data_IF_288684206813
#
_entry.id   IF_288684206813
#
_cell.length_a   1.000
_cell.length_b   1.000
_cell.length_c   1.000
_cell.angle_alpha   90.00
_cell.angle_beta   90.00
_cell.angle_gamma   90.00
#
_symmetry.space_group_name_H-M   'P 1'
#
loop_
_entity.id
_entity.type
_entity.pdbx_description
1 polymer ?
#
# COMPACT_ATOMS: atom_id res chain seq x y z
N UNK A 1 -34.08 6.05 21.56
CA UNK A 1 -33.15 6.23 20.40
C UNK A 1 -32.11 4.70 20.81
N UNK A 2 -32.19 3.82 19.77
CA UNK A 2 -31.33 2.98 19.68
C UNK A 2 -29.95 3.39 19.52
N UNK A 3 -28.84 2.88 20.73
CA UNK A 3 -27.33 3.20 20.30
C UNK A 3 -27.42 2.41 18.95
N UNK A 4 -26.66 2.87 18.25
CA UNK A 4 -26.30 1.96 16.89
C UNK A 4 -25.11 1.68 17.49
N UNK A 5 -24.59 0.10 17.50
CA UNK A 5 -23.31 -0.21 18.10
C UNK A 5 -22.39 -0.19 16.91
N UNK A 6 -21.49 0.86 16.75
CA UNK A 6 -20.85 1.50 15.70
C UNK A 6 -20.25 -0.27 15.31
N UNK A 7 -20.06 -0.55 14.50
CA UNK A 7 -19.33 -1.40 13.68
C UNK A 7 -17.93 -0.89 13.42
N UNK A 8 -16.94 -1.49 14.06
CA UNK A 8 -15.74 -0.60 14.14
C UNK A 8 -14.31 -1.34 13.80
N UNK A 9 -13.64 -1.29 12.65
CA UNK A 9 -12.32 -1.70 12.25
C UNK A 9 -11.57 -0.91 12.47
N UNK A 10 -10.08 -2.19 12.82
CA UNK A 10 -8.44 -1.55 12.30
C UNK A 10 -7.78 -1.24 11.07
N UNK A 11 -7.66 -0.62 10.68
CA UNK A 11 -6.84 -0.65 9.11
C UNK A 11 -5.51 -1.22 9.53
N UNK A 12 -5.01 -1.71 10.72
CA UNK A 12 -3.93 -2.46 10.95
C UNK A 12 -4.59 -3.70 11.09
N UNK A 13 -5.79 -3.62 11.20
CA UNK A 13 -6.04 -5.76 11.76
C UNK A 13 -6.66 -6.29 10.66
N UNK A 14 -6.51 -5.28 9.15
CA UNK A 14 -6.70 -5.75 7.86
C UNK A 14 -5.24 -6.33 7.43
N UNK A 15 -4.60 -5.70 7.91
CA UNK A 15 -2.97 -6.06 7.83
C UNK A 15 -2.37 -7.32 8.89
N UNK A 16 -3.04 -8.06 9.11
CA UNK A 16 -2.59 -8.67 10.34
C UNK A 16 -1.27 -9.71 10.41
N UNK A 17 -0.47 -10.22 11.37
CA UNK A 17 0.81 -10.90 11.39
C UNK A 17 0.58 -12.45 10.44
N UNK A 18 -0.08 -12.58 10.27
CA UNK A 18 -0.50 -13.99 9.27
C UNK A 18 -1.01 -13.00 8.30
N UNK A 19 -1.20 -12.35 7.62
CA UNK A 19 -1.40 -11.55 6.16
C UNK A 19 0.23 -11.15 5.76
N UNK A 20 0.80 -11.06 6.66
CA UNK A 20 2.18 -10.09 6.51
C UNK A 20 2.83 -11.55 5.99
N UNK A 21 2.94 -12.44 6.89
CA UNK A 21 3.93 -13.72 6.92
C UNK A 21 3.42 -14.32 5.29
N UNK A 22 2.32 -14.67 4.94
CA UNK A 22 1.80 -15.17 3.62
C UNK A 22 0.58 -14.38 2.77
N UNK A 23 1.04 -13.35 2.51
CA UNK A 23 0.31 -12.47 1.74
C UNK A 23 -0.77 -12.93 0.63
N UNK A 24 -0.03 -14.30 -0.01
CA UNK A 24 -0.73 -14.75 -1.04
C UNK A 24 -1.56 -15.88 -0.79
N UNK A 25 -1.90 -16.31 0.68
CA UNK A 25 -2.57 -17.11 0.78
C UNK A 25 -3.90 -16.39 0.85
N UNK A 26 -3.90 -14.77 0.91
CA UNK A 26 -5.53 -14.16 1.28
C UNK A 26 -5.41 -13.44 -0.21
N UNK A 27 -4.70 -13.15 -1.27
CA UNK A 27 -4.50 -12.53 -2.23
C UNK A 27 -4.60 -12.90 -3.56
N UNK A 28 -4.10 -14.68 -3.42
CA UNK A 28 -3.28 -15.30 -4.46
C UNK A 28 -2.37 -15.28 -4.77
N UNK A 29 -1.11 -14.00 -5.08
CA UNK A 29 -0.65 -13.69 -5.50
C UNK A 29 0.50 -13.07 -4.78
N UNK A 30 1.58 -12.87 -4.89
CA UNK A 30 3.22 -12.13 -4.17
C UNK A 30 3.47 -10.90 -4.88
N UNK A 31 2.94 -10.02 -5.00
CA UNK A 31 2.97 -9.19 -5.46
C UNK A 31 2.19 -7.82 -4.88
N UNK A 32 2.99 -6.41 -5.15
CA UNK A 32 2.32 -5.32 -4.27
C UNK A 32 0.87 -5.11 -4.52
N UNK A 33 0.56 -5.09 -6.24
CA UNK A 33 -0.66 -5.20 -6.78
C UNK A 33 -1.73 -5.66 -6.03
N UNK A 34 -1.60 -7.07 -5.37
CA UNK A 34 -2.64 -7.85 -5.36
C UNK A 34 -2.76 -7.38 -3.53
N UNK A 35 -2.05 -6.90 -2.92
CA UNK A 35 -1.85 -6.54 -1.44
C UNK A 35 -2.69 -5.02 -1.73
N UNK A 36 -2.34 -4.34 -2.64
CA UNK A 36 -2.95 -2.85 -2.92
C UNK A 36 -4.50 -3.08 -3.31
N UNK A 37 -4.85 -3.86 -3.98
CA UNK A 37 -6.02 -4.31 -4.18
C UNK A 37 -7.33 -4.72 -3.35
N UNK A 38 -6.41 -5.99 -2.42
CA UNK A 38 -6.98 -6.89 -1.35
C UNK A 38 -7.43 -5.59 -0.03
N UNK A 39 -6.04 -4.65 -0.09
CA UNK A 39 -6.55 -3.74 1.54
C UNK A 39 -7.16 -2.78 1.00
N UNK A 40 -7.16 -2.09 -0.26
CA UNK A 40 -8.16 -0.69 -0.32
C UNK A 40 -9.65 -0.94 -0.51
N UNK A 41 -10.01 -2.32 -1.10
CA UNK A 41 -11.43 -2.94 -1.64
C UNK A 41 -11.47 -3.73 -0.22
N UNK A 42 -11.23 -4.18 0.12
CA UNK A 42 -11.56 -4.77 1.52
C UNK A 42 -11.88 -3.86 2.37
N UNK A 43 -11.08 -2.76 2.80
CA UNK A 43 -11.05 -1.10 3.21
C UNK A 43 -12.62 -0.57 2.93
N UNK A 44 -12.49 -0.70 1.97
CA UNK A 44 -14.02 0.23 1.37
C UNK A 44 -15.14 -0.38 1.22
N UNK A 45 -15.40 -1.88 1.11
CA UNK A 45 -16.36 -2.51 1.42
C UNK A 45 -16.58 -2.48 2.97
N UNK A 46 -15.89 -2.58 3.87
CA UNK A 46 -16.01 -1.99 5.28
C UNK A 46 -16.72 -0.65 5.55
N UNK A 47 -16.17 0.19 5.01
CA UNK A 47 -16.78 1.50 5.27
C UNK A 47 -18.18 1.59 4.47
N UNK A 48 -18.54 1.26 3.18
CA UNK A 48 -19.38 1.22 2.42
C UNK A 48 -20.59 0.34 3.33
N UNK A 49 -20.02 -0.42 4.03
CA UNK A 49 -21.27 -1.36 4.67
C UNK A 49 -21.68 -0.77 6.11
N UNK A 50 -21.07 0.43 6.59
CA UNK A 50 -21.04 0.85 7.78
C UNK A 50 -20.38 1.22 8.79
N UNK A 51 -19.36 0.68 9.02
CA UNK A 51 -17.70 0.13 9.54
C UNK A 51 -17.27 1.55 9.31
N UNK A 52 -16.76 1.91 11.11
CA UNK A 52 -15.91 3.17 11.59
C UNK A 52 -14.45 2.71 11.70
N UNK A 53 -13.44 3.08 11.10
CA UNK A 53 -12.30 3.04 10.79
C UNK A 53 -11.54 3.86 12.25
N UNK A 54 -10.88 2.75 13.16
CA UNK A 54 -10.63 3.28 14.60
C UNK A 54 -9.17 3.85 14.12
N UNK A 55 -8.85 3.69 13.18
CA UNK A 55 -7.12 3.87 12.80
C UNK A 55 -7.21 5.20 12.53
N UNK A 56 -8.54 5.88 11.71
CA UNK A 56 -8.52 6.50 10.94
C UNK A 56 -7.37 6.78 9.77
N UNK A 57 -7.32 6.07 9.29
CA UNK A 57 -6.50 5.42 8.22
C UNK A 57 -6.43 6.82 6.63
N UNK A 58 -5.93 7.31 6.73
CA UNK A 58 -5.71 8.24 5.53
C UNK A 58 -5.09 8.15 4.59
N UNK A 59 -5.59 7.26 3.44
CA UNK A 59 -4.65 7.34 2.30
C UNK A 59 -4.23 8.03 1.58
N UNK A 60 -4.93 9.39 1.57
CA UNK A 60 -3.83 10.49 0.87
C UNK A 60 -2.62 11.01 1.57
N UNK A 61 -2.68 10.70 3.00
CA UNK A 61 -1.81 11.23 3.93
C UNK A 61 -0.65 10.33 3.94
N UNK A 62 -1.31 8.81 3.57
CA UNK A 62 0.19 7.65 3.57
C UNK A 62 0.40 7.91 2.08
N UNK A 63 -0.10 8.26 1.01
CA UNK A 63 0.59 8.50 -0.33
C UNK A 63 0.95 9.66 -0.40
N UNK A 64 0.79 10.90 0.27
CA UNK A 64 2.23 11.98 0.30
C UNK A 64 3.03 11.58 1.18
N UNK A 65 3.14 10.58 2.58
CA UNK A 65 4.00 9.64 3.33
C UNK A 65 5.17 9.61 2.08
N UNK A 66 4.73 8.69 1.36
CA UNK A 66 5.43 7.55 0.82
C UNK A 66 6.40 8.28 -0.72
N UNK A 67 5.28 9.22 -1.07
CA UNK A 67 5.73 10.11 -1.85
C UNK A 67 6.77 11.12 -1.67
N UNK A 68 6.83 11.80 0.12
CA UNK A 68 8.11 12.87 0.56
C UNK A 68 9.27 11.32 0.75
N UNK A 69 8.85 10.74 1.14
CA UNK A 69 10.19 9.41 1.44
C UNK A 69 10.99 9.23 0.34
N UNK A 70 10.43 9.24 -0.66
CA UNK A 70 11.55 8.87 -1.94
C UNK A 70 11.80 9.97 -3.12
N UNK A 71 11.12 10.63 -2.50
CA UNK A 71 11.22 12.25 -3.03
C UNK A 71 10.64 12.32 -4.88
N UNK A 72 9.83 11.74 -4.66
CA UNK A 72 8.66 12.16 -6.24
C UNK A 72 7.99 13.33 -6.39
N UNK A 73 7.78 13.79 -7.02
CA UNK A 73 7.11 15.25 -7.22
C UNK A 73 5.46 15.36 -6.93
N UNK A 74 4.88 13.99 -7.44
CA UNK A 74 3.53 14.04 -7.27
C UNK A 74 3.26 12.21 -6.61
N UNK A 75 2.20 12.42 -6.04
CA UNK A 75 1.27 11.30 -5.49
C UNK A 75 0.44 10.86 -6.14
N UNK A 76 -0.06 11.05 -7.01
CA UNK A 76 -0.94 10.63 -8.39
C UNK A 76 -0.25 9.55 -8.90
N UNK A 77 0.73 9.09 -8.89
CA UNK A 77 1.49 7.71 -9.32
C UNK A 77 0.77 6.52 -8.28
N UNK A 78 0.19 6.56 -7.11
CA UNK A 78 -0.24 5.70 -5.98
C UNK A 78 1.09 5.48 -5.18
N UNK A 79 1.06 5.23 -3.78
CA UNK A 79 2.29 4.44 -3.02
C UNK A 79 2.80 3.42 -3.69
N UNK A 80 2.03 1.88 -4.45
CA UNK A 80 2.01 1.09 -5.05
C UNK A 80 3.45 1.30 -6.29
N UNK A 81 3.28 2.06 -7.01
CA UNK A 81 4.33 2.81 -8.16
C UNK A 81 4.80 3.23 -7.57
N UNK A 82 5.02 4.17 -6.45
CA UNK A 82 6.56 4.71 -5.74
C UNK A 82 7.36 3.84 -5.43
N UNK A 83 6.65 2.71 -4.77
CA UNK A 83 7.26 1.38 -3.65
C UNK A 83 7.85 0.58 -4.48
N UNK A 84 7.69 0.39 -5.92
CA UNK A 84 8.21 -0.26 -7.16
C UNK A 84 8.99 0.38 -7.42
N UNK A 85 9.10 1.55 -7.80
CA UNK A 85 9.92 2.02 -8.82
C UNK A 85 11.12 2.45 -8.02
N UNK A 86 11.35 2.59 -6.79
CA UNK A 86 12.47 2.33 -5.85
C UNK A 86 13.34 1.27 -5.43
N UNK A 87 12.43 0.06 -5.94
CA UNK A 87 12.97 -1.14 -5.73
C UNK A 87 13.42 -1.56 -7.29
N UNK A 88 13.29 -0.98 -8.05
CA UNK A 88 13.45 -0.86 -9.64
C UNK A 88 14.57 0.21 -10.36
N UNK A 89 15.20 0.67 -8.95
CA UNK A 89 16.40 1.72 -9.07
C UNK A 89 15.72 3.20 -9.84
N UNK A 90 14.41 3.10 -9.96
CA UNK A 90 13.88 4.58 -10.65
C UNK A 90 13.33 5.35 -9.62
N UNK A 91 14.35 5.99 -9.06
CA UNK A 91 14.39 7.15 -8.34
C UNK A 91 14.30 8.57 -8.04
N UNK A 92 13.42 9.15 -7.72
CA UNK A 92 13.31 10.94 -7.84
C UNK A 92 13.04 11.53 -9.16
N UNK A 93 13.48 12.57 -9.70
CA UNK A 93 12.43 12.96 -11.06
C UNK A 93 12.28 12.00 -12.25
N UNK A 94 11.31 12.41 -12.93
CA UNK A 94 11.06 11.82 -14.08
C UNK A 94 11.42 12.12 -15.34
N UNK A 95 12.47 13.08 -15.08
CA UNK A 95 13.59 13.54 -16.19
C UNK A 95 14.99 12.47 -16.45
N UNK A 96 14.91 11.78 -16.12
CA UNK A 96 15.80 10.30 -15.80
C UNK A 96 15.41 8.85 -16.53
N UNK A 97 14.14 8.85 -16.16
CA UNK A 97 13.27 7.59 -16.48
C UNK A 97 11.45 8.04 -16.66
N UNK A 98 10.94 6.78 -17.56
CA UNK A 98 9.33 7.16 -17.41
C UNK A 98 8.30 6.02 -17.39
N UNK A 99 7.04 6.82 -17.03
CA UNK A 99 6.13 5.43 -17.09
C UNK A 99 6.38 4.32 -17.51
N UNK A 100 6.11 4.20 -19.00
CA UNK A 100 6.64 3.22 -19.92
C UNK A 100 7.96 2.80 -19.68
N UNK A 101 8.60 3.18 -19.62
CA UNK A 101 10.26 2.25 -18.79
C UNK A 101 9.85 1.18 -17.40
N UNK A 102 9.02 2.39 -16.51
CA UNK A 102 8.63 1.75 -15.09
C UNK A 102 7.66 0.14 -15.62
N UNK A 103 6.59 0.43 -16.57
CA UNK A 103 5.77 -0.31 -16.61
C UNK A 103 6.69 -1.70 -17.59
N UNK A 104 7.32 -1.33 -18.14
CA UNK A 104 8.32 -2.68 -18.83
C UNK A 104 9.34 -3.24 -17.80
N UNK A 105 9.73 -2.62 -17.31
CA UNK A 105 10.54 -3.02 -15.67
C UNK A 105 9.34 -3.89 -14.98
N UNK A 106 8.29 -3.43 -14.54
CA UNK A 106 7.50 -4.15 -13.48
C UNK A 106 7.14 -5.36 -13.86
N UNK A 107 6.47 -5.51 -15.31
CA UNK A 107 6.22 -7.21 -15.84
C UNK A 107 7.52 -8.07 -15.64
N UNK A 108 8.58 -7.75 -15.54
CA UNK A 108 10.03 -7.93 -15.86
C UNK A 108 10.58 -8.82 -14.49
N UNK A 109 10.13 -7.93 -13.16
CA UNK A 109 10.48 -7.96 -11.64
C UNK A 109 10.19 -9.92 -11.53
N UNK A 110 11.05 -9.82 -10.54
CA UNK A 110 11.60 -11.46 -10.41
C UNK A 110 10.88 -11.23 -8.95
N UNK A 111 10.52 -12.48 -8.41
CA UNK A 111 9.92 -12.91 -7.52
C UNK A 111 10.30 -12.49 -6.11
N UNK A 112 11.77 -12.31 -6.26
CA UNK A 112 12.86 -11.42 -5.53
C UNK A 112 12.94 -9.76 -5.01
N UNK A 113 12.40 -9.37 -6.48
CA UNK A 113 11.57 -7.93 -6.18
C UNK A 113 10.68 -7.41 -5.91
N UNK A 114 9.43 -8.62 -6.15
CA UNK A 114 8.20 -8.56 -5.40
C UNK A 114 8.01 -8.41 -3.86
N UNK A 115 9.04 -9.59 -3.40
CA UNK A 115 8.70 -9.66 -2.34
C UNK A 115 9.54 -8.74 -1.14
N UNK A 116 10.73 -7.97 -1.84
CA UNK A 116 11.21 -6.80 -1.42
C UNK A 116 10.31 -5.43 -1.46
N UNK A 117 9.60 -5.49 -2.52
CA UNK A 117 8.33 -4.26 -2.39
C UNK A 117 7.34 -4.69 -1.06
N UNK A 118 7.07 -5.60 -1.38
CA UNK A 118 6.03 -6.50 -0.26
C UNK A 118 6.70 -5.89 1.08
N UNK A 119 7.83 -6.00 1.60
CA UNK A 119 8.60 -5.60 2.63
C UNK A 119 8.82 -4.63 2.94
N UNK A 120 9.27 -3.82 2.07
CA UNK A 120 9.53 -1.98 1.95
C UNK A 120 7.81 -1.46 2.51
N UNK A 121 6.60 -2.01 1.69
CA UNK A 121 5.64 -1.89 2.05
C UNK A 121 4.97 -1.73 3.13
N UNK A 122 5.19 -2.82 4.01
CA UNK A 122 4.96 -2.72 5.58
C UNK A 122 5.67 -2.06 6.62
N UNK A 123 7.20 -1.81 5.57
CA UNK A 123 7.89 -1.09 7.12
C UNK A 123 7.94 0.58 7.17
N UNK A 124 6.93 0.56 5.73
CA UNK A 124 6.84 2.41 5.79
C UNK A 124 5.28 2.42 5.95
N UNK A 125 4.26 1.34 5.68
CA UNK A 125 3.00 1.03 6.87
C UNK A 125 3.08 1.27 8.18
N UNK A 126 4.27 0.40 8.99
CA UNK A 126 4.01 1.12 10.39
C UNK A 126 4.58 2.25 10.59
N UNK A 127 5.94 2.61 10.14
CA UNK A 127 6.31 3.95 10.32
C UNK A 127 5.11 5.06 10.20
N UNK A 128 4.61 4.93 9.21
CA UNK A 128 3.27 6.00 9.07
C UNK A 128 2.27 5.56 10.16
N UNK A 129 2.20 4.72 10.36
CA UNK A 129 0.81 3.97 12.01
C UNK A 129 1.55 4.42 13.20
N UNK A 130 2.89 5.14 13.29
CA UNK A 130 3.75 4.45 14.57
C UNK A 130 3.55 6.64 14.53
N UNK A 131 3.46 7.15 13.21
CA UNK A 131 4.47 8.89 13.75
C UNK A 131 2.92 9.69 13.54
N UNK A 132 1.63 8.87 13.65
CA UNK A 132 0.27 9.41 13.44
C UNK A 132 -0.38 9.93 14.56
#
# INVERSE_FOLDING_TARGET
>A
MHKIDKRIFSTKDILILAFRKRPAMFTGDMTLESIFLYFNTYRMALIENGFEDSDEYDSCAFHEFVKNKFGFYESTAGWKNMIVADILGLEGSMETWSWEEFFDKEKKMTSEEHKKSIELYFELFDVFMENK
#
